data_IF_442421399527
#
_entry.id   IF_442421399527
#
_cell.length_a   1.000
_cell.length_b   1.000
_cell.length_c   1.000
_cell.angle_alpha   90.00
_cell.angle_beta   90.00
_cell.angle_gamma   90.00
#
_symmetry.space_group_name_H-M   'P 1'
#
loop_
_entity.id
_entity.type
_entity.pdbx_description
1 polymer ?
#
# COMPACT_ATOMS: atom_id res chain seq x y z
N UNK A 1 40.65 -18.08 29.85
CA UNK A 1 40.17 -17.63 28.12
C UNK A 1 40.86 -16.10 28.12
N UNK A 2 41.63 -16.23 27.15
CA UNK A 2 42.45 -14.89 26.48
C UNK A 2 41.46 -13.77 26.42
N UNK A 3 41.47 -13.00 26.90
CA UNK A 3 41.21 -11.19 27.05
C UNK A 3 40.49 -11.11 25.01
N UNK A 4 41.82 -11.50 24.76
CA UNK A 4 41.76 -11.26 23.34
C UNK A 4 40.74 -11.94 22.19
N UNK A 5 40.10 -13.30 22.87
CA UNK A 5 39.51 -14.36 22.35
C UNK A 5 38.06 -13.90 22.62
N UNK A 6 37.67 -12.92 23.79
CA UNK A 6 36.34 -12.71 24.22
C UNK A 6 36.41 -11.05 23.33
N UNK A 7 37.00 -10.58 23.40
CA UNK A 7 36.95 -9.74 22.31
C UNK A 7 35.94 -10.00 20.83
N UNK A 8 37.27 -10.83 20.30
CA UNK A 8 36.83 -11.36 19.22
C UNK A 8 35.55 -11.84 18.91
N UNK A 9 35.28 -12.70 19.98
CA UNK A 9 33.93 -13.12 20.42
C UNK A 9 32.50 -12.18 20.07
N UNK A 10 32.60 -11.15 21.06
CA UNK A 10 31.36 -10.15 20.87
C UNK A 10 31.79 -9.47 19.50
N UNK A 11 32.68 -9.04 19.16
CA UNK A 11 32.74 -8.34 17.41
C UNK A 11 32.15 -9.16 16.86
N UNK A 12 32.30 -10.53 16.70
CA UNK A 12 31.86 -11.48 15.69
C UNK A 12 30.23 -11.51 15.90
N UNK A 13 29.49 -11.76 17.48
CA UNK A 13 28.25 -11.63 18.07
C UNK A 13 27.36 -10.22 17.24
N UNK A 14 28.13 -9.06 17.83
CA UNK A 14 27.75 -7.71 17.15
C UNK A 14 27.81 -7.70 15.89
N UNK A 15 28.55 -8.06 15.47
CA UNK A 15 28.21 -8.32 13.41
C UNK A 15 27.11 -8.99 12.78
N UNK A 16 26.82 -9.99 13.75
CA UNK A 16 26.16 -11.14 13.53
C UNK A 16 24.91 -10.30 13.48
N UNK A 17 24.83 -9.80 15.02
CA UNK A 17 23.56 -9.36 15.11
C UNK A 17 23.17 -7.97 14.00
N UNK A 18 23.88 -6.96 13.66
CA UNK A 18 24.13 -6.05 12.95
C UNK A 18 23.51 -6.51 11.27
N UNK A 19 23.86 -7.21 11.04
CA UNK A 19 23.79 -7.83 9.78
C UNK A 19 22.81 -8.43 9.94
N UNK A 20 21.24 -9.21 11.11
CA UNK A 20 20.52 -9.40 10.98
C UNK A 20 19.39 -8.35 11.00
N UNK A 21 19.94 -7.04 11.92
CA UNK A 21 18.95 -6.04 12.37
C UNK A 21 18.91 -4.63 10.65
N UNK A 22 20.11 -4.96 9.98
CA UNK A 22 19.93 -4.95 8.75
C UNK A 22 19.12 -5.28 7.42
N UNK A 23 19.16 -6.55 7.43
CA UNK A 23 18.23 -7.33 6.64
C UNK A 23 16.47 -7.15 6.81
N UNK A 24 16.32 -7.51 8.51
CA UNK A 24 15.24 -7.26 9.40
C UNK A 24 14.44 -5.55 8.60
N UNK A 25 15.25 -4.18 8.84
CA UNK A 25 15.11 -3.19 8.29
C UNK A 25 15.09 -3.19 6.65
N UNK A 26 15.72 -3.76 5.95
CA UNK A 26 15.49 -3.86 4.25
C UNK A 26 14.20 -4.25 3.84
N UNK A 27 13.86 -5.85 5.07
CA UNK A 27 12.39 -6.15 4.17
C UNK A 27 11.39 -5.28 4.94
N UNK A 28 11.51 -4.23 6.21
CA UNK A 28 10.52 -3.63 6.67
C UNK A 28 10.04 -2.17 5.68
N UNK A 29 11.44 -2.08 5.29
CA UNK A 29 11.10 -0.73 3.79
C UNK A 29 10.60 -0.91 2.84
N UNK A 30 11.44 -2.49 2.37
CA UNK A 30 10.26 -2.91 1.10
C UNK A 30 8.61 -3.04 0.96
N UNK A 31 8.35 -3.36 2.14
CA UNK A 31 7.40 -3.20 2.41
C UNK A 31 6.37 -2.72 2.44
N UNK A 32 6.86 -0.89 3.41
CA UNK A 32 6.55 0.14 3.32
C UNK A 32 6.60 1.37 2.10
N UNK A 33 7.42 0.78 1.55
CA UNK A 33 7.81 1.05 -0.30
C UNK A 33 6.38 0.31 -1.23
N UNK A 34 6.07 -0.88 -1.04
CA UNK A 34 4.98 -1.17 -1.58
C UNK A 34 3.51 -1.11 -1.45
N UNK A 35 3.91 -1.05 -0.05
CA UNK A 35 2.31 -0.37 0.31
C UNK A 35 1.91 1.39 -0.26
N UNK A 36 3.29 1.84 -0.05
CA UNK A 36 3.03 3.77 -0.78
C UNK A 36 2.83 3.50 -2.01
N UNK A 37 3.82 2.61 -3.01
CA UNK A 37 2.71 2.61 -4.45
C UNK A 37 1.34 2.03 -4.60
N UNK A 38 1.20 1.18 -3.75
CA UNK A 38 -0.29 1.24 -3.73
C UNK A 38 -1.58 2.17 -3.41
N UNK A 39 -1.21 2.94 -2.67
CA UNK A 39 -1.89 3.95 -2.21
C UNK A 39 -1.93 5.32 -2.71
N UNK A 40 -0.56 5.70 -3.71
CA UNK A 40 -0.50 6.56 -4.57
C UNK A 40 0.34 6.11 -5.74
N UNK A 41 0.00 7.39 -6.89
CA UNK A 41 0.91 7.15 -8.22
C UNK A 41 2.43 7.50 -7.87
N UNK A 42 3.43 6.61 -8.19
CA UNK A 42 4.81 6.49 -8.70
C UNK A 42 5.30 7.53 -8.46
N UNK A 43 4.73 8.61 -9.32
CA UNK A 43 5.83 10.31 -9.15
C UNK A 43 5.51 10.68 -7.76
N UNK A 44 4.16 10.48 -6.93
CA UNK A 44 4.09 11.12 -5.80
C UNK A 44 4.67 10.24 -4.89
N UNK A 45 4.69 9.40 -4.79
CA UNK A 45 5.04 7.96 -4.07
C UNK A 45 6.78 8.32 -4.10
N UNK A 46 7.43 8.79 -5.02
CA UNK A 46 8.92 8.90 -5.26
C UNK A 46 9.18 10.31 -4.87
N UNK A 47 8.55 11.13 -4.81
CA UNK A 47 8.65 12.53 -4.05
C UNK A 47 8.76 12.50 -2.62
N UNK A 48 7.44 11.80 -2.41
CA UNK A 48 7.47 11.75 -0.55
C UNK A 48 9.07 10.99 0.19
N UNK A 49 9.18 9.91 -1.12
CA UNK A 49 10.37 9.00 -0.31
C UNK A 49 11.46 9.89 -0.37
N UNK A 50 11.78 11.12 -1.11
CA UNK A 50 12.53 12.15 -1.01
C UNK A 50 12.67 12.91 0.17
N UNK A 51 11.66 12.46 0.68
CA UNK A 51 11.14 14.08 1.32
C UNK A 51 11.03 15.41 0.90
N UNK A 52 10.77 15.69 -0.63
CA UNK A 52 10.07 16.56 -1.56
C UNK A 52 8.54 16.61 -0.82
N UNK A 53 8.82 17.93 -1.50
CA UNK A 53 7.05 18.60 -0.73
C UNK A 53 6.41 18.35 -2.39
N UNK A 54 4.97 17.88 -2.14
CA UNK A 54 4.33 17.51 -3.29
C UNK A 54 3.36 18.76 -3.63
N UNK A 55 3.60 19.36 -4.53
CA UNK A 55 2.60 20.96 -4.92
C UNK A 55 1.30 20.22 -5.44
N UNK A 56 0.17 21.45 -5.23
CA UNK A 56 -0.82 20.38 -6.18
C UNK A 56 -0.51 21.09 -7.65
N UNK A 57 -1.14 20.20 -8.52
CA UNK A 57 -0.96 20.11 -9.95
C UNK A 57 -2.47 20.02 -10.46
N UNK A 58 -2.52 20.93 -11.61
CA UNK A 58 -3.66 21.26 -12.44
C UNK A 58 -3.53 20.46 -13.89
N UNK A 59 -4.50 19.11 -13.86
CA UNK A 59 -4.64 18.48 -15.31
C UNK A 59 -5.18 19.17 -16.21
N UNK A 60 -4.94 19.34 -17.32
CA UNK A 60 -5.56 20.39 -18.66
C UNK A 60 -7.05 19.25 -19.00
N UNK A 61 -6.54 18.44 -19.17
CA UNK A 61 -7.44 17.19 -19.62
C UNK A 61 -7.28 15.36 -18.38
N UNK A 62 -8.52 15.81 -18.16
CA UNK A 62 -8.92 14.29 -17.16
C UNK A 62 -9.69 13.46 -17.56
N UNK A 63 -10.43 12.13 -17.09
CA UNK A 63 -11.36 11.54 -17.60
C UNK A 63 -11.90 11.18 -16.15
N UNK A 64 -12.92 11.11 -15.49
CA UNK A 64 -13.06 10.70 -14.18
C UNK A 64 -14.25 9.56 -14.88
N UNK A 65 -14.07 8.59 -13.78
CA UNK A 65 -15.17 7.27 -13.42
C UNK A 65 -16.06 7.51 -12.64
N UNK A 66 -17.21 7.50 -12.34
CA UNK A 66 -17.61 7.18 -11.43
C UNK A 66 -19.13 6.08 -11.10
N UNK A 67 -18.85 5.39 -10.36
CA UNK A 67 -19.77 4.35 -10.21
C UNK A 67 -20.29 3.90 -8.69
N UNK A 68 -21.54 3.70 -8.99
CA UNK A 68 -22.65 3.36 -7.69
C UNK A 68 -23.63 2.03 -7.42
N UNK A 69 -23.30 1.71 -6.47
CA UNK A 69 -24.20 0.37 -6.42
C UNK A 69 -25.80 0.20 -6.07
N UNK A 70 -26.40 0.45 -7.45
CA UNK A 70 -28.08 0.76 -7.23
C UNK A 70 -28.66 -0.04 -6.11
N UNK A 71 -29.72 0.89 -5.06
CA UNK A 71 -30.19 0.10 -3.96
C UNK A 71 -28.95 -0.58 -2.52
N UNK A 72 -27.65 -0.41 -2.69
CA UNK A 72 -26.92 -0.52 -1.80
C UNK A 72 -27.25 -1.12 -0.40
N UNK A 73 -27.86 0.18 -0.14
CA UNK A 73 -28.55 0.33 1.46
C UNK A 73 -29.85 -1.14 1.36
N UNK A 74 -30.55 -1.00 0.56
CA UNK A 74 -31.15 -2.41 0.64
C UNK A 74 -30.74 -3.67 0.97
N UNK A 75 -29.04 -3.68 0.16
CA UNK A 75 -28.65 -4.89 0.15
C UNK A 75 -27.94 -4.57 1.86
N UNK A 76 -27.64 -3.58 2.19
CA UNK A 76 -26.87 -3.50 3.56
C UNK A 76 -27.91 -4.17 4.66
N UNK A 77 -29.20 -3.63 4.43
CA UNK A 77 -30.58 -3.61 5.25
C UNK A 77 -31.05 -5.20 5.23
N UNK A 78 -30.65 -6.23 4.42
CA UNK A 78 -31.28 -7.43 4.03
C UNK A 78 -30.11 -8.55 4.55
N UNK A 79 -28.93 -7.92 4.19
CA UNK A 79 -27.80 -8.93 4.05
C UNK A 79 -26.77 -9.06 5.89
N UNK A 80 -25.93 -9.92 5.99
CA UNK A 80 -25.33 -9.62 7.01
C UNK A 80 -24.11 -8.42 6.65
N UNK A 81 -23.33 -8.16 7.65
CA UNK A 81 -22.04 -7.27 7.42
C UNK A 81 -21.14 -8.48 6.60
N UNK A 82 -20.73 -9.72 7.03
CA UNK A 82 -20.07 -10.51 6.14
C UNK A 82 -20.50 -10.70 4.76
N UNK A 83 -21.59 -10.63 4.78
CA UNK A 83 -22.20 -11.10 2.70
C UNK A 83 -22.01 -9.63 2.25
N UNK A 84 -22.01 -8.49 2.86
CA UNK A 84 -22.03 -7.10 2.51
C UNK A 84 -20.38 -6.88 2.17
N UNK A 85 -19.67 -7.06 2.99
CA UNK A 85 -18.10 -7.12 2.56
C UNK A 85 -17.52 -8.18 1.71
N UNK A 86 -18.05 -9.31 1.66
CA UNK A 86 -17.75 -10.35 0.87
C UNK A 86 -18.04 -10.16 -0.72
N UNK A 87 -19.67 -9.12 -1.11
CA UNK A 87 -19.54 -8.88 -2.30
C UNK A 87 -19.09 -7.19 -2.83
N UNK A 88 -18.62 -6.59 -1.67
CA UNK A 88 -17.74 -4.94 -2.08
C UNK A 88 -16.50 -5.88 -2.54
N UNK A 89 -15.57 -6.87 -1.86
CA UNK A 89 -14.37 -7.00 -1.71
C UNK A 89 -14.24 -8.10 -3.30
N UNK A 90 -15.49 -8.80 -4.11
CA UNK A 90 -15.30 -9.86 -4.85
C UNK A 90 -15.38 -8.38 -6.13
N UNK A 91 -16.43 -7.78 -5.98
CA UNK A 91 -16.47 -6.42 -7.05
C UNK A 91 -15.18 -5.42 -7.12
N UNK A 92 -14.49 -4.71 -6.03
CA UNK A 92 -13.35 -4.07 -6.31
C UNK A 92 -12.07 -4.87 -6.44
N UNK A 93 -12.22 -6.13 -6.24
CA UNK A 93 -10.88 -7.14 -6.69
C UNK A 93 -11.06 -7.18 -8.25
N UNK A 94 -12.56 -7.38 -8.52
CA UNK A 94 -12.39 -7.26 -10.48
C UNK A 94 -11.94 -5.92 -10.94
N UNK A 95 -12.62 -5.06 -10.74
CA UNK A 95 -11.90 -3.42 -10.44
C UNK A 95 -10.84 -3.07 -11.00
N UNK A 96 -10.07 -3.44 -9.41
CA UNK A 96 -8.74 -3.69 -9.17
C UNK A 96 -8.05 -4.05 -10.63
N UNK A 97 -8.28 -5.24 -10.85
CA UNK A 97 -7.43 -6.10 -12.10
C UNK A 97 -7.72 -5.34 -12.93
N UNK A 98 -8.79 -4.67 -13.75
CA UNK A 98 -9.03 -4.02 -14.82
C UNK A 98 -8.21 -2.75 -14.82
N UNK A 99 -7.83 -2.10 -13.99
CA UNK A 99 -7.25 -1.10 -13.48
C UNK A 99 -6.08 -1.19 -13.91
N UNK A 100 -5.78 -2.40 -13.51
CA UNK A 100 -4.26 -3.05 -13.38
C UNK A 100 -3.66 -3.37 -15.20
N UNK A 101 -4.82 -3.27 -15.77
CA UNK A 101 -4.68 -3.81 -17.49
C UNK A 101 -4.67 -2.69 -18.28
N UNK A 102 -5.10 -1.72 -17.36
CA UNK A 102 -5.31 -0.44 -18.26
C UNK A 102 -5.21 1.19 -18.17
N UNK A 103 -3.43 1.15 -17.11
CA UNK A 103 -2.67 1.67 -16.59
C UNK A 103 -4.14 3.35 -16.03
N UNK A 104 -4.62 3.00 -15.03
CA UNK A 104 -5.82 4.18 -14.81
C UNK A 104 -5.17 3.65 -13.18
N UNK A 105 -5.62 4.91 -12.21
CA UNK A 105 -5.43 5.46 -10.69
C UNK A 105 -6.91 5.25 -10.03
N UNK A 106 -7.04 4.34 -9.31
CA UNK A 106 -7.79 4.50 -8.50
C UNK A 106 -8.08 5.69 -7.41
N UNK A 107 -9.06 5.92 -7.44
CA UNK A 107 -9.05 7.33 -6.28
C UNK A 107 -9.61 6.57 -5.23
N UNK A 108 -9.48 7.28 -4.34
CA UNK A 108 -9.67 6.43 -2.51
C UNK A 108 -11.76 6.68 -2.38
N UNK A 109 -12.27 5.87 -2.13
CA UNK A 109 -13.37 5.88 -2.12
C UNK A 109 -14.74 5.88 -0.85
N UNK A 110 -15.19 6.10 -0.75
CA UNK A 110 -16.35 6.16 0.45
C UNK A 110 -17.75 5.04 0.33
N UNK A 111 -17.43 4.20 0.85
CA UNK A 111 -19.05 3.04 0.94
C UNK A 111 -18.87 2.68 -0.03
N UNK A 112 -19.96 2.48 -1.51
CA UNK A 112 -20.30 1.63 -2.55
C UNK A 112 -19.79 2.48 -3.56
N UNK A 113 -19.36 3.59 -3.65
CA UNK A 113 -18.75 3.90 -4.65
C UNK A 113 -17.32 3.41 -5.28
N UNK A 114 -17.08 3.71 -6.76
CA UNK A 114 -15.76 3.42 -6.53
C UNK A 114 -15.61 4.00 -8.07
N UNK A 115 -14.19 4.73 -7.57
CA UNK A 115 -13.58 6.03 -8.47
C UNK A 115 -12.34 5.74 -8.95
#
# INVERSE_FOLDING_TARGET
MCRSEQFSRKLEETTKSLKKMANELEVEKQKTDELLCELMPASIADALRQGRMVEASDFADCTLLFTDIVTFTNICAKCTPYDVVTLLNDLYLRFDRLIGLHDVYKVETIGDAYM
#
